data_IF_937627740239
#
_entry.id   IF_937627740239
#
_cell.length_a   1.000
_cell.length_b   1.000
_cell.length_c   1.000
_cell.angle_alpha   90.00
_cell.angle_beta   90.00
_cell.angle_gamma   90.00
#
_symmetry.space_group_name_H-M   'P 1'
#
loop_
_entity.id
_entity.type
_entity.pdbx_description
1 polymer ?
#
# COMPACT_ATOMS: atom_id res chain seq x y z
N UNK A 1 -1.36 -36.49 2.11
CA UNK A 1 -0.96 -35.98 0.57
C UNK A 1 0.11 -35.32 -0.12
N UNK A 2 0.43 -35.64 -1.44
CA UNK A 2 1.77 -35.50 -1.83
C UNK A 2 2.86 -34.04 -1.70
N UNK A 3 3.91 -34.32 -1.67
CA UNK A 3 4.51 -33.01 -1.57
C UNK A 3 4.31 -32.07 -2.97
N UNK A 4 3.99 -32.86 -3.92
CA UNK A 4 3.17 -32.10 -5.22
C UNK A 4 2.11 -31.05 -4.79
N UNK A 5 1.46 -31.76 -4.03
CA UNK A 5 0.42 -30.95 -3.77
C UNK A 5 0.49 -29.83 -3.11
N UNK A 6 1.27 -29.86 -2.06
CA UNK A 6 1.82 -28.69 -0.96
C UNK A 6 2.57 -27.51 -1.53
N UNK A 7 3.09 -27.99 -2.45
CA UNK A 7 4.11 -27.01 -3.46
C UNK A 7 3.29 -26.78 -4.19
N UNK A 8 2.35 -27.23 -5.29
CA UNK A 8 1.16 -26.21 -5.64
C UNK A 8 0.73 -25.48 -5.12
N UNK A 9 -0.18 -25.82 -3.71
CA UNK A 9 -0.64 -24.82 -3.05
C UNK A 9 0.25 -23.54 -2.71
N UNK A 10 1.24 -23.78 -2.44
CA UNK A 10 2.07 -22.59 -2.40
C UNK A 10 2.32 -21.74 -3.00
N UNK A 11 2.52 -22.37 -4.78
CA UNK A 11 2.47 -21.79 -5.87
C UNK A 11 1.60 -21.28 -6.66
N UNK A 12 0.46 -21.93 -6.49
CA UNK A 12 -0.76 -21.26 -6.45
C UNK A 12 -1.40 -20.01 -5.35
N UNK A 13 -1.32 -20.06 -3.80
CA UNK A 13 -2.08 -19.30 -3.42
C UNK A 13 -1.34 -17.55 -3.37
N UNK A 14 -1.94 -16.51 -3.88
CA UNK A 14 -1.77 -15.37 -4.22
C UNK A 14 -0.48 -14.54 -2.85
N UNK A 15 -0.85 -14.83 -1.91
CA UNK A 15 -0.24 -14.22 -1.03
C UNK A 15 1.01 -14.84 -0.47
N UNK A 16 1.02 -15.82 -0.98
CA UNK A 16 2.56 -17.26 -0.37
C UNK A 16 3.70 -17.03 -0.85
N UNK A 17 3.55 -16.20 -2.20
CA UNK A 17 4.70 -15.21 -2.87
C UNK A 17 5.06 -14.46 -2.38
N UNK A 18 4.47 -13.63 -1.64
CA UNK A 18 5.13 -12.17 -0.50
C UNK A 18 5.76 -13.21 1.07
N UNK A 19 5.46 -14.30 1.12
CA UNK A 19 6.61 -14.76 2.32
C UNK A 19 7.64 -14.69 2.35
N UNK A 20 8.34 -14.63 3.66
CA UNK A 20 9.96 -14.79 3.82
C UNK A 20 10.65 -16.22 3.20
N UNK A 21 11.31 -16.91 2.65
CA UNK A 21 11.68 -18.04 2.07
C UNK A 21 12.15 -18.75 3.36
N UNK A 22 12.57 -18.26 4.39
CA UNK A 22 12.57 -19.12 5.91
C UNK A 22 11.18 -20.02 5.86
N UNK A 23 10.24 -18.77 6.05
CA UNK A 23 8.75 -19.20 6.32
C UNK A 23 8.31 -20.17 5.75
N UNK A 24 8.59 -20.24 4.15
CA UNK A 24 7.87 -21.09 3.34
C UNK A 24 8.65 -22.33 3.50
N UNK A 25 10.10 -22.22 3.69
CA UNK A 25 10.69 -23.47 3.48
C UNK A 25 9.95 -24.57 4.87
N UNK A 26 10.03 -23.57 6.05
CA UNK A 26 9.17 -24.26 7.40
C UNK A 26 7.79 -24.72 7.15
N UNK A 27 7.20 -24.29 6.29
CA UNK A 27 5.99 -24.32 6.19
C UNK A 27 6.04 -25.82 5.41
N UNK A 28 6.69 -26.16 4.29
CA UNK A 28 6.74 -26.96 3.57
C UNK A 28 7.32 -28.47 4.40
N UNK A 29 8.31 -28.30 5.52
CA UNK A 29 8.49 -29.17 6.56
C UNK A 29 7.40 -29.46 7.53
N UNK A 30 7.14 -29.39 7.76
CA UNK A 30 5.73 -29.16 8.26
C UNK A 30 4.92 -29.60 8.32
N UNK A 31 4.34 -29.21 6.99
CA UNK A 31 3.09 -30.05 5.89
C UNK A 31 3.81 -31.46 5.48
N UNK A 32 4.97 -31.88 5.31
CA UNK A 32 5.03 -32.88 4.94
C UNK A 32 5.14 -33.58 6.55
N UNK A 33 5.52 -33.46 8.04
CA UNK A 33 5.06 -33.86 9.09
C UNK A 33 3.61 -34.06 9.53
N UNK A 34 2.73 -33.10 9.25
CA UNK A 34 1.22 -32.70 9.73
C UNK A 34 0.57 -32.78 8.05
N UNK A 35 -0.57 -33.38 8.70
CA UNK A 35 -1.17 -33.57 7.63
C UNK A 35 -2.49 -32.56 7.81
N UNK A 36 -2.07 -31.35 6.98
CA UNK A 36 -2.59 -30.11 7.08
C UNK A 36 -4.89 -29.71 6.33
N UNK A 37 -4.98 -29.63 6.60
CA UNK A 37 -6.07 -28.88 5.88
C UNK A 37 -6.01 -27.76 4.68
N UNK A 38 -6.60 -27.41 3.88
CA UNK A 38 -6.27 -26.12 3.31
C UNK A 38 -6.33 -25.09 3.74
N UNK A 39 -7.78 -25.06 4.92
CA UNK A 39 -7.80 -23.59 5.59
C UNK A 39 -6.37 -23.73 6.87
N UNK A 40 -5.91 -24.79 7.24
CA UNK A 40 -4.92 -24.44 8.22
C UNK A 40 -3.79 -24.33 7.17
N UNK A 41 -3.54 -24.41 6.30
CA UNK A 41 -2.12 -24.11 5.23
C UNK A 41 -2.63 -22.76 4.84
N UNK A 42 -3.75 -22.06 4.45
CA UNK A 42 -4.07 -21.14 4.07
C UNK A 42 -3.41 -20.13 5.50
N UNK A 43 -4.53 -20.51 6.74
CA UNK A 43 -3.72 -19.89 7.93
C UNK A 43 -2.27 -19.37 8.36
N UNK A 44 -1.94 -20.48 7.95
CA UNK A 44 -0.13 -20.43 8.42
C UNK A 44 0.65 -19.36 7.83
N UNK A 45 -0.11 -19.32 6.40
CA UNK A 45 0.61 -18.35 5.06
C UNK A 45 0.51 -17.53 5.74
N UNK A 46 -0.87 -16.96 5.30
CA UNK A 46 -1.55 -15.31 6.43
C UNK A 46 -0.79 -14.95 7.58
N UNK A 47 -0.64 -15.60 8.71
CA UNK A 47 0.10 -15.98 10.06
C UNK A 47 1.79 -15.46 9.94
N UNK A 48 2.03 -16.15 8.32
CA UNK A 48 3.33 -15.69 8.18
C UNK A 48 3.76 -14.35 7.96
N UNK A 49 2.95 -14.01 7.26
CA UNK A 49 3.19 -12.62 6.59
C UNK A 49 2.84 -11.60 7.50
N UNK A 50 1.65 -11.75 8.15
CA UNK A 50 1.28 -11.24 9.30
C UNK A 50 2.54 -10.52 10.66
N UNK A 51 3.16 -11.60 10.85
CA UNK A 51 4.36 -11.87 11.60
C UNK A 51 6.03 -11.27 10.40
N UNK A 52 5.98 -11.22 9.39
CA UNK A 52 6.63 -10.38 8.75
C UNK A 52 6.58 -8.80 8.52
N UNK A 53 5.03 -8.84 8.10
CA UNK A 53 4.29 -7.23 8.46
C UNK A 53 4.60 -6.43 9.66
N UNK A 54 4.72 -7.11 10.97
CA UNK A 54 5.20 -6.43 12.26
C UNK A 54 6.24 -6.68 12.45
N UNK A 55 7.14 -7.07 12.10
CA UNK A 55 8.72 -7.55 12.36
C UNK A 55 8.81 -8.38 14.02
N UNK A 56 7.53 -9.33 13.95
CA UNK A 56 7.95 -10.32 15.45
C UNK A 56 8.17 -11.19 15.02
N UNK A 57 9.45 -11.33 14.08
CA UNK A 57 10.07 -12.35 14.09
C UNK A 57 9.86 -14.00 12.39
N UNK A 58 9.58 -15.21 12.77
CA UNK A 58 9.50 -16.10 12.42
C UNK A 58 8.07 -17.09 12.44
N UNK A 59 7.60 -17.64 11.60
CA UNK A 59 6.91 -18.95 11.82
C UNK A 59 7.51 -19.71 12.70
N UNK A 60 8.76 -20.24 12.66
CA UNK A 60 9.35 -21.37 13.48
C UNK A 60 9.15 -21.23 14.83
N UNK A 61 9.55 -19.47 15.27
CA UNK A 61 9.60 -19.13 16.59
C UNK A 61 8.51 -19.48 17.61
N UNK A 62 7.22 -19.73 17.26
CA UNK A 62 6.22 -19.44 17.58
C UNK A 62 5.59 -21.15 17.89
N UNK A 63 6.26 -22.19 16.64
CA UNK A 63 5.62 -23.22 16.59
C UNK A 63 6.18 -24.32 17.64
N UNK A 64 5.86 -24.55 18.58
CA UNK A 64 6.25 -25.88 19.65
C UNK A 64 5.71 -27.12 19.57
N UNK A 65 5.95 -27.96 19.02
CA UNK A 65 5.68 -29.52 19.00
C UNK A 65 4.82 -29.84 20.00
N UNK A 66 5.68 -29.65 21.86
CA UNK A 66 4.98 -29.47 22.55
C UNK A 66 3.84 -29.19 23.24
N UNK A 67 3.33 -28.06 22.18
CA UNK A 67 1.53 -28.01 22.82
C UNK A 67 0.78 -28.83 22.42
N UNK A 68 0.91 -29.81 21.47
CA UNK A 68 0.44 -30.87 21.41
C UNK A 68 0.12 -31.71 22.64
N UNK A 69 0.71 -31.86 23.39
CA UNK A 69 1.13 -32.86 24.59
C UNK A 69 0.74 -34.04 24.36
N UNK A 70 -0.09 -34.82 25.53
CA UNK A 70 -0.20 -35.92 24.99
C UNK A 70 -1.12 -36.09 23.78
N UNK A 71 -1.75 -35.33 23.32
CA UNK A 71 -2.90 -35.31 22.20
C UNK A 71 -1.89 -36.72 21.04
N UNK A 72 -2.41 -37.08 19.91
CA UNK A 72 -2.05 -37.48 19.04
C UNK A 72 -2.92 -37.77 17.42
N UNK A 73 -2.30 -37.40 16.26
CA UNK A 73 -3.17 -37.49 15.16
C UNK A 73 -3.49 -36.12 15.18
N UNK A 74 -5.11 -35.71 14.46
CA UNK A 74 -5.48 -34.80 14.34
C UNK A 74 -5.95 -33.84 15.45
N UNK A 75 -5.87 -34.23 16.38
CA UNK A 75 -6.26 -33.30 17.79
C UNK A 75 -4.93 -32.61 18.04
N UNK A 76 -4.10 -33.04 17.99
CA UNK A 76 -2.52 -33.09 18.33
C UNK A 76 -1.99 -31.74 17.90
N UNK A 77 -2.94 -31.86 16.49
CA UNK A 77 -2.24 -30.89 14.54
C UNK A 77 -2.80 -29.99 14.87
N UNK A 78 -4.17 -29.88 15.32
CA UNK A 78 -5.38 -28.95 15.58
C UNK A 78 -4.55 -27.91 17.41
N UNK A 79 -4.04 -28.49 18.31
CA UNK A 79 -3.51 -27.81 19.08
C UNK A 79 -2.71 -27.14 19.26
N UNK A 80 -1.61 -27.39 18.48
CA UNK A 80 -0.37 -26.84 17.90
C UNK A 80 -0.82 -25.60 17.45
N UNK A 81 -1.66 -26.29 16.34
CA UNK A 81 -2.06 -24.82 15.61
C UNK A 81 -3.24 -23.38 16.64
N UNK A 82 -3.74 -24.27 16.82
CA UNK A 82 -4.50 -22.89 18.11
C UNK A 82 -3.38 -22.54 18.87
N UNK A 83 -2.01 -22.88 19.85
CA UNK A 83 -1.09 -22.31 20.16
C UNK A 83 -0.68 -21.34 19.27
N UNK A 84 -0.26 -22.17 18.31
CA UNK A 84 0.37 -20.62 17.08
C UNK A 84 -0.55 -19.48 17.03
N UNK A 85 -1.77 -19.61 16.68
CA UNK A 85 -3.17 -18.39 16.77
C UNK A 85 -3.19 -17.91 17.83
N UNK A 86 -3.60 -18.13 18.88
CA UNK A 86 -3.33 -17.67 20.23
C UNK A 86 -2.44 -16.44 20.84
N UNK A 87 -0.87 -17.54 20.45
CA UNK A 87 0.46 -16.19 20.17
C UNK A 87 0.22 -14.73 19.17
N UNK A 88 -0.31 -15.30 18.26
CA UNK A 88 -0.51 -14.31 16.82
C UNK A 88 -2.03 -13.40 17.63
N UNK A 89 -2.85 -13.54 18.11
CA UNK A 89 -4.10 -12.96 18.91
C UNK A 89 -3.20 -12.38 20.49
N UNK A 90 -2.37 -12.66 20.76
CA UNK A 90 -1.69 -11.42 21.79
C UNK A 90 -0.88 -10.52 21.13
N UNK A 91 -0.55 -10.43 19.93
CA UNK A 91 0.69 -10.00 19.45
C UNK A 91 -0.33 -8.63 18.84
N UNK A 92 -1.59 -9.08 18.13
CA UNK A 92 -2.31 -8.49 17.79
C UNK A 92 -2.63 -7.31 18.35
N UNK A 93 -2.99 -7.53 19.38
CA UNK A 93 -4.00 -6.77 20.95
C UNK A 93 -2.97 -5.73 21.12
N UNK A 94 -1.19 -6.51 21.38
CA UNK A 94 -0.25 -5.49 21.54
C UNK A 94 -0.11 -4.33 21.21
N UNK A 95 -0.26 -2.79 21.48
CA UNK A 95 0.31 -1.66 21.21
C UNK A 95 1.62 -1.59 19.90
N UNK A 96 1.41 -1.37 18.93
CA UNK A 96 2.61 -1.38 17.84
C UNK A 96 3.50 -0.40 19.31
N UNK A 97 4.35 -0.25 19.27
CA UNK A 97 5.54 0.87 19.68
C UNK A 97 6.19 0.86 18.19
N UNK A 98 6.00 2.96 18.09
CA UNK A 98 6.89 3.16 17.02
C UNK A 98 8.03 3.82 17.09
N UNK A 99 8.44 3.80 18.84
CA UNK A 99 9.62 4.32 19.52
C UNK A 99 11.05 4.51 18.31
N UNK A 100 11.02 3.01 17.47
CA UNK A 100 12.56 2.70 17.38
C UNK A 100 12.19 2.97 15.55
N UNK A 101 10.94 3.73 15.01
CA UNK A 101 10.51 3.27 13.37
C UNK A 101 11.17 3.88 13.30
N UNK A 102 12.03 3.46 12.23
CA UNK A 102 13.10 3.79 11.14
C UNK A 102 12.93 3.69 9.28
N UNK A 103 11.74 4.36 8.72
CA UNK A 103 11.53 4.32 7.76
C UNK A 103 12.42 4.83 6.80
N UNK A 104 13.78 3.94 6.10
CA UNK A 104 13.79 4.25 4.45
C UNK A 104 13.33 4.64 3.73
N UNK A 105 12.47 5.32 3.42
CA UNK A 105 11.81 5.43 1.72
C UNK A 105 12.72 4.98 0.87
N UNK A 106 11.69 3.58 0.02
CA UNK A 106 12.66 3.31 -1.24
C UNK A 106 12.20 4.91 -2.03
N UNK A 107 13.17 5.23 -2.57
CA UNK A 107 12.98 6.56 -3.31
C UNK A 107 13.35 6.61 -4.87
N UNK A 108 11.96 5.47 -5.49
CA UNK A 108 12.19 5.35 -6.81
C UNK A 108 11.82 6.55 -7.09
N UNK A 109 12.49 7.48 -7.64
CA UNK A 109 12.07 8.78 -9.23
C UNK A 109 11.19 8.58 -10.15
N UNK A 110 10.19 8.79 -10.23
CA UNK A 110 9.41 8.07 -11.91
C UNK A 110 9.85 8.88 -12.63
N UNK A 111 9.83 10.72 -12.60
CA UNK A 111 10.23 11.49 -13.60
C UNK A 111 11.30 11.57 -14.01
N UNK A 112 11.41 11.31 -15.24
CA UNK A 112 13.08 11.25 -16.21
C UNK A 112 13.07 12.72 -16.95
N UNK A 113 12.10 13.57 -17.49
CA UNK A 113 11.69 14.20 -18.42
C UNK A 113 11.14 15.62 -18.07
N UNK A 114 11.61 16.85 -18.21
CA UNK A 114 10.69 17.92 -17.72
C UNK A 114 10.17 18.65 -18.86
N UNK A 115 9.34 19.49 -19.31
CA UNK A 115 8.43 20.19 -20.47
C UNK A 115 8.43 21.35 -20.08
N UNK A 116 7.82 22.23 -21.14
CA UNK A 116 7.45 23.30 -20.61
C UNK A 116 5.94 23.63 -21.20
N UNK A 117 4.91 23.75 -20.43
CA UNK A 117 3.75 24.22 -20.01
C UNK A 117 3.35 25.00 -21.76
N UNK A 118 3.14 25.29 -22.60
CA UNK A 118 2.69 26.12 -23.70
C UNK A 118 1.82 27.32 -23.30
N UNK A 119 0.97 27.98 -24.55
CA UNK A 119 -0.07 28.88 -23.82
C UNK A 119 -1.36 27.98 -23.37
N UNK A 120 -1.25 27.13 -22.82
CA UNK A 120 -2.22 26.36 -21.79
C UNK A 120 -2.77 26.85 -20.74
N UNK A 121 -4.88 27.02 -20.48
CA UNK A 121 -4.99 28.05 -19.47
C UNK A 121 -4.36 27.48 -17.66
N UNK A 122 -3.72 27.95 -17.36
CA UNK A 122 -3.70 28.10 -16.27
C UNK A 122 -4.47 27.88 -14.97
N UNK A 123 -5.54 29.01 -15.00
CA UNK A 123 -6.84 28.93 -14.16
C UNK A 123 -7.84 28.18 -14.44
N UNK A 124 -7.87 27.24 -13.99
CA UNK A 124 -9.37 26.25 -14.05
C UNK A 124 -10.02 26.45 -12.95
N UNK A 125 -11.13 26.05 -13.16
CA UNK A 125 -12.33 25.69 -11.98
C UNK A 125 -12.79 24.18 -12.06
N UNK A 126 -13.19 23.97 -10.90
CA UNK A 126 -13.79 22.78 -10.66
C UNK A 126 -14.88 21.83 -12.02
N UNK A 127 -14.83 20.99 -12.18
CA UNK A 127 -16.26 20.56 -13.32
C UNK A 127 -17.50 20.20 -12.58
N UNK A 128 -17.45 20.78 -11.39
CA UNK A 128 -18.69 20.69 -10.79
C UNK A 128 -19.84 21.41 -11.27
N UNK A 129 -21.18 20.88 -11.51
CA UNK A 129 -22.50 22.15 -12.24
C UNK A 129 -22.56 23.14 -10.68
N UNK A 130 -22.41 23.96 -10.92
CA UNK A 130 -22.57 25.36 -10.20
C UNK A 130 -23.87 25.16 -10.29
N UNK A 131 -24.13 25.25 -8.73
CA UNK A 131 -25.30 25.64 -7.80
C UNK A 131 -26.69 24.99 -8.26
N UNK A 132 -26.74 23.57 -8.03
CA UNK A 132 -28.42 23.05 -7.83
C UNK A 132 -28.52 23.11 -6.36
N UNK A 133 -29.63 22.99 -5.83
CA UNK A 133 -30.08 22.22 -4.38
C UNK A 133 -29.64 21.05 -3.73
N UNK A 134 -28.91 19.89 -4.94
CA UNK A 134 -28.94 18.94 -4.55
C UNK A 134 -26.88 18.42 -4.34
N UNK A 135 -26.41 19.95 -4.82
CA UNK A 135 -24.44 19.32 -5.46
C UNK A 135 -24.41 20.79 -4.29
N UNK A 136 -23.45 20.58 -3.56
CA UNK A 136 -22.82 21.52 -2.40
C UNK A 136 -21.41 21.47 -3.59
N UNK A 137 -21.40 22.69 -4.57
CA UNK A 137 -20.09 22.98 -5.24
C UNK A 137 -18.67 23.45 -4.27
N UNK A 138 -17.85 23.40 -4.22
CA UNK A 138 -16.44 23.64 -3.58
C UNK A 138 -16.44 25.33 -4.10
N UNK A 139 -16.45 25.71 -5.35
CA UNK A 139 -16.67 26.82 -5.79
C UNK A 139 -14.89 26.46 -6.30
N UNK A 140 -14.09 25.79 -6.31
CA UNK A 140 -12.39 26.01 -6.23
C UNK A 140 -12.15 26.36 -7.19
N UNK A 141 -11.57 26.96 -7.65
CA UNK A 141 -10.42 27.93 -8.89
C UNK A 141 -8.97 26.80 -8.37
N UNK A 142 -8.64 26.59 -9.31
CA UNK A 142 -7.35 25.80 -9.44
C UNK A 142 -6.37 26.59 -10.82
N UNK A 143 -5.42 27.13 -10.10
CA UNK A 143 -4.14 27.33 -10.53
C UNK A 143 -2.70 26.60 -10.88
N UNK A 144 -2.90 26.10 -11.60
CA UNK A 144 -2.20 24.65 -12.50
C UNK A 144 -1.17 25.08 -12.95
N UNK A 145 -0.03 25.59 -12.48
CA UNK A 145 1.10 26.36 -12.51
C UNK A 145 1.86 25.43 -13.14
N UNK A 146 2.14 24.08 -12.49
CA UNK A 146 3.09 22.69 -12.76
C UNK A 146 2.40 21.40 -13.03
N UNK A 147 2.25 20.52 -13.71
CA UNK A 147 1.17 19.25 -13.94
C UNK A 147 2.51 18.10 -13.67
N UNK A 148 1.69 17.23 -12.70
CA UNK A 148 2.34 15.82 -13.30
C UNK A 148 3.53 15.89 -11.69
N UNK A 149 3.97 14.50 -10.96
CA UNK A 149 4.81 14.74 -9.45
C UNK A 149 5.97 13.80 -10.10
N UNK A 150 6.82 14.48 -9.63
CA UNK A 150 8.35 13.48 -9.50
C UNK A 150 8.33 12.09 -8.74
N UNK A 151 7.29 11.96 -8.03
CA UNK A 151 7.08 10.94 -6.68
C UNK A 151 6.19 9.72 -7.51
N UNK A 152 6.41 8.82 -7.08
CA UNK A 152 6.21 7.11 -7.65
C UNK A 152 4.92 6.92 -6.80
N UNK A 153 4.48 7.61 -6.20
CA UNK A 153 3.36 7.37 -4.62
C UNK A 153 2.32 6.33 -5.81
N UNK A 154 2.50 5.01 -5.02
CA UNK A 154 1.60 3.84 -5.66
C UNK A 154 -0.18 4.61 -5.53
N UNK A 155 -0.47 5.16 -4.94
CA UNK A 155 -1.55 5.27 -4.61
C UNK A 155 -2.28 6.90 -5.02
N UNK A 156 -1.13 7.15 -5.97
CA UNK A 156 -1.51 8.82 -6.46
C UNK A 156 -2.49 8.73 -7.28
N UNK A 157 -3.70 9.71 -7.21
CA UNK A 157 -4.58 9.20 -8.14
C UNK A 157 -4.36 10.43 -9.50
N UNK A 158 -2.98 11.20 -9.47
CA UNK A 158 -2.67 12.23 -10.41
C UNK A 158 -1.82 11.21 -11.48
N UNK A 159 -1.48 10.07 -11.15
CA UNK A 159 -0.94 8.86 -12.33
C UNK A 159 -1.54 8.41 -13.07
N UNK A 160 -3.22 8.76 -13.13
CA UNK A 160 -4.71 7.68 -13.06
C UNK A 160 -4.75 8.93 -14.52
N UNK A 161 -4.23 10.27 -14.86
CA UNK A 161 -4.57 11.55 -15.50
C UNK A 161 -3.64 11.32 -16.02
N UNK A 162 -2.01 11.78 -15.51
CA UNK A 162 -0.82 12.07 -16.00
C UNK A 162 0.04 10.61 -16.51
N UNK A 163 -0.38 10.05 -17.48
CA UNK A 163 0.09 9.05 -18.28
C UNK A 163 1.94 8.80 -18.27
N UNK A 164 2.07 10.00 -18.73
CA UNK A 164 3.78 10.27 -19.11
C UNK A 164 4.83 10.33 -18.04
N UNK A 165 6.43 10.32 -18.08
CA UNK A 165 7.03 10.09 -16.96
C UNK A 165 7.65 11.80 -17.17
N UNK A 166 6.56 12.61 -17.46
CA UNK A 166 6.82 13.74 -17.68
C UNK A 166 6.62 15.22 -16.93
N UNK A 167 7.29 15.92 -16.27
CA UNK A 167 6.93 17.10 -15.30
C UNK A 167 6.74 18.32 -16.21
N UNK A 168 5.34 19.06 -16.14
CA UNK A 168 5.15 19.89 -17.29
C UNK A 168 5.15 21.28 -16.53
N UNK A 169 6.09 22.34 -16.49
CA UNK A 169 6.37 23.79 -16.30
C UNK A 169 5.58 24.75 -16.71
N UNK A 170 4.89 25.75 -15.92
CA UNK A 170 4.61 27.20 -16.84
C UNK A 170 5.76 28.03 -16.99
N UNK A 171 6.96 27.91 -17.95
CA UNK A 171 7.84 28.90 -18.32
C UNK A 171 7.63 30.43 -17.87
N UNK A 172 6.79 31.15 -18.36
CA UNK A 172 6.10 32.29 -18.43
C UNK A 172 5.57 32.81 -17.20
N UNK A 173 5.49 32.11 -15.98
CA UNK A 173 4.77 32.23 -14.88
C UNK A 173 4.31 33.99 -14.79
N UNK A 174 5.45 34.67 -14.61
CA UNK A 174 5.32 36.30 -14.20
C UNK A 174 4.39 36.85 -15.17
N UNK A 175 4.70 36.73 -16.24
CA UNK A 175 4.00 37.65 -17.36
C UNK A 175 2.48 36.91 -17.33
N UNK A 176 2.38 35.59 -17.00
CA UNK A 176 1.32 35.15 -17.36
C UNK A 176 -0.13 35.70 -16.29
N UNK A 177 0.98 36.10 -15.08
CA UNK A 177 0.08 35.84 -13.47
C UNK A 177 -0.24 37.78 -13.69
N UNK A 178 0.58 38.71 -14.85
CA UNK A 178 0.28 39.86 -14.39
C UNK A 178 -0.82 39.96 -15.78
N UNK A 179 -1.01 39.20 -16.74
CA UNK A 179 -2.54 39.12 -17.75
C UNK A 179 -3.47 38.27 -17.09
N UNK A 180 -3.94 37.71 -15.88
CA UNK A 180 -4.37 36.78 -15.42
C UNK A 180 -6.02 37.34 -14.70
N UNK A 181 -7.04 37.54 -15.71
CA UNK A 181 -8.10 38.33 -15.25
C UNK A 181 -8.90 37.07 -14.06
N UNK A 182 -8.95 37.78 -12.91
CA UNK A 182 -9.54 36.78 -11.51
C UNK A 182 -11.29 36.67 -11.66
N UNK A 183 -11.96 36.09 -11.53
CA UNK A 183 -13.63 36.15 -11.77
C UNK A 183 -13.96 36.68 -10.32
N UNK A 184 -15.14 37.84 -10.71
CA UNK A 184 -15.62 37.85 -9.31
C UNK A 184 -15.95 36.70 -8.33
N UNK A 185 -15.73 37.29 -6.55
CA UNK A 185 -15.55 36.19 -6.05
C UNK A 185 -14.72 35.02 -5.53
N UNK A 186 -13.58 35.27 -6.48
CA UNK A 186 -12.31 34.29 -6.93
C UNK A 186 -11.12 34.47 -5.28
N UNK A 187 -12.22 33.82 -3.72
CA UNK A 187 -11.61 33.87 -2.34
C UNK A 187 -10.78 32.91 -2.22
N UNK A 188 -10.82 31.41 -2.95
CA UNK A 188 -9.76 30.84 -2.69
C UNK A 188 -9.19 29.77 -4.29
N UNK A 189 -7.94 29.87 -4.05
CA UNK A 189 -7.42 29.37 -5.92
C UNK A 189 -6.71 28.26 -5.00
N UNK A 190 -6.45 27.04 -5.16
CA UNK A 190 -5.86 25.66 -4.92
C UNK A 190 -4.57 25.62 -6.20
N UNK A 191 -3.52 25.28 -5.36
CA UNK A 191 -2.43 25.19 -6.53
C UNK A 191 -1.92 23.82 -6.53
N UNK A 192 -2.25 22.77 -5.97
CA UNK A 192 -1.91 21.57 -5.32
C UNK A 192 -2.84 20.55 -6.08
N UNK A 193 -3.81 20.93 -6.97
CA UNK A 193 -4.40 19.96 -7.47
C UNK A 193 -4.24 18.71 -8.41
N UNK A 194 -3.18 19.48 -9.45
CA UNK A 194 -2.42 18.62 -10.37
C UNK A 194 -0.72 18.00 -10.00
N UNK A 195 -1.25 18.46 -8.48
CA UNK A 195 0.69 18.61 -7.60
C UNK A 195 0.35 18.26 -6.34
N UNK A 196 1.46 17.91 -5.61
CA UNK A 196 1.93 18.55 -4.76
C UNK A 196 2.50 19.20 -4.15
N UNK A 197 1.86 20.72 -3.93
CA UNK A 197 2.62 22.04 -3.24
C UNK A 197 3.38 21.83 -2.68
N UNK A 198 4.31 20.90 -1.67
CA UNK A 198 5.29 20.64 -0.49
C UNK A 198 6.03 20.29 -0.51
N UNK A 199 6.62 21.79 -1.31
CA UNK A 199 8.33 22.57 -0.97
C UNK A 199 8.38 23.63 -1.88
N UNK A 200 8.48 24.54 -1.76
CA UNK A 200 8.99 25.87 -2.07
C UNK A 200 9.61 26.59 -0.66
#
# INVERSE_FOLDING_TARGET
MNTETEQQFLATYPLAASMREEDRRFLLELSRRYRFSFQQMRMLVEQSIDLSLWDQGSLSMLWNDEDGGNLSGKPRTKAIIDAVSQQIDILRKDPTDYSDFTRKPKTTNKATHIETLGDERLLGRCPCPVSGEKTRCCNLLTLDVVQQCAFACSYCSIQSFYHKEEIHFAANLAQRLETLELPEGAWHIGTGQSLSSSQL
#
